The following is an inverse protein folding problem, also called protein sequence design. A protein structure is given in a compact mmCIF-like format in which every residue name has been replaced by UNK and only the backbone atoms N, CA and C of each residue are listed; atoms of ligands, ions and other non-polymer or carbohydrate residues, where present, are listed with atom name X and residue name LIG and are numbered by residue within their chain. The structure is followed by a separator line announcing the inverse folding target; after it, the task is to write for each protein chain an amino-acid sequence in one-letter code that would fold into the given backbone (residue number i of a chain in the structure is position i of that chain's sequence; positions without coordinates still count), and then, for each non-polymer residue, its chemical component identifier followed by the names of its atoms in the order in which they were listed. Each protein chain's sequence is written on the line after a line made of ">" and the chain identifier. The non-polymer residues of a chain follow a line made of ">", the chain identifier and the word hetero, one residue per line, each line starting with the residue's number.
data_IF_956663751649
#
_entry.id   IF_956663751649
#
_cell.length_a   1.000
_cell.length_b   1.000
_cell.length_c   1.000
_cell.angle_alpha   90.00
_cell.angle_beta   90.00
_cell.angle_gamma   90.00
#
_symmetry.space_group_name_H-M   'P 1'
#
loop_
_entity.id
_entity.type
_entity.pdbx_description
1 polymer ?
#
# COMPACT_ATOMS: atom_id res chain seq x y z
N UNK A 1 -0.54 14.78 -2.32
CA UNK A 1 -1.80 15.82 -2.94
C UNK A 1 -3.15 15.20 -3.51
N UNK A 2 -4.26 15.70 -2.74
CA UNK A 2 -5.56 15.09 -3.09
C UNK A 2 -6.67 16.19 -2.85
N UNK A 3 -7.49 16.37 -3.25
CA UNK A 3 -8.75 17.04 -2.93
C UNK A 3 -9.55 16.02 -2.19
N UNK A 4 -9.31 16.31 -0.69
CA UNK A 4 -10.47 15.53 0.25
C UNK A 4 -11.59 16.04 0.78
N UNK A 5 -11.44 17.13 0.33
CA UNK A 5 -13.31 17.82 0.62
C UNK A 5 -13.83 18.14 -0.40
N UNK A 6 -13.24 17.91 -1.25
CA UNK A 6 -14.40 18.25 -2.89
C UNK A 6 -14.22 19.77 -3.30
N UNK A 7 -13.53 20.27 -2.95
CA UNK A 7 -13.45 21.66 -3.46
C UNK A 7 -12.69 22.35 -4.13
N UNK A 8 -12.24 21.49 -5.05
CA UNK A 8 -11.42 21.69 -6.19
C UNK A 8 -10.04 22.35 -6.51
N UNK A 9 -9.09 22.06 -5.16
CA UNK A 9 -8.09 22.31 -4.69
C UNK A 9 -6.96 21.33 -3.84
N UNK A 10 -6.11 20.70 -4.32
CA UNK A 10 -5.42 19.69 -4.05
C UNK A 10 -4.82 20.20 -2.62
N UNK A 11 -5.22 19.35 -1.39
CA UNK A 11 -4.54 19.38 -0.09
C UNK A 11 -3.82 18.45 0.39
N UNK A 12 -2.86 19.29 1.12
CA UNK A 12 -1.41 18.12 1.44
C UNK A 12 -1.85 16.99 2.36
N UNK A 13 -1.33 16.21 2.59
CA UNK A 13 -1.47 14.81 3.40
C UNK A 13 -0.32 14.30 3.42
N UNK A 14 0.07 14.42 4.57
CA UNK A 14 1.79 13.45 5.09
C UNK A 14 1.37 12.95 6.47
N UNK A 15 2.10 11.77 6.72
CA UNK A 15 2.64 11.29 7.97
C UNK A 15 3.98 11.86 8.76
N UNK A 16 4.75 11.42 9.94
CA UNK A 16 5.58 11.78 10.63
C UNK A 16 6.37 10.38 10.90
N UNK A 17 7.28 10.26 10.56
CA UNK A 17 8.49 9.00 10.78
C UNK A 17 8.05 8.49 12.00
N UNK A 18 8.42 7.10 12.79
CA UNK A 18 8.59 6.73 14.30
C UNK A 18 10.10 7.62 14.95
N UNK A 19 9.58 7.78 16.25
CA UNK A 19 10.92 7.94 16.59
C UNK A 19 10.81 9.63 17.41
N UNK A 20 9.54 10.23 17.31
CA UNK A 20 9.14 11.68 17.37
C UNK A 20 9.15 12.38 18.60
N UNK A 21 10.55 13.20 19.06
CA UNK A 21 10.76 13.74 20.22
C UNK A 21 9.57 14.16 21.21
N UNK A 22 8.79 14.37 20.63
CA UNK A 22 7.60 14.98 21.68
C UNK A 22 6.13 14.61 21.22
N UNK A 23 6.17 12.91 21.66
CA UNK A 23 4.70 12.91 20.63
C UNK A 23 3.81 12.66 22.16
N UNK A 24 4.40 12.42 23.57
CA UNK A 24 3.40 12.66 24.61
C UNK A 24 2.45 14.01 24.52
N UNK A 25 3.12 14.95 24.05
CA UNK A 25 2.20 16.42 23.82
C UNK A 25 1.66 16.68 22.72
N UNK A 26 2.00 15.71 21.65
CA UNK A 26 1.13 15.71 20.24
C UNK A 26 1.17 14.61 19.85
N UNK A 27 0.30 13.86 19.94
CA UNK A 27 0.37 11.87 19.88
C UNK A 27 -0.12 12.32 18.47
N UNK A 28 -0.90 12.88 17.54
CA UNK A 28 -0.93 12.44 16.03
C UNK A 28 0.20 12.32 15.17
N UNK A 29 -0.03 11.59 14.62
CA UNK A 29 1.07 11.19 13.44
C UNK A 29 0.81 11.43 12.01
N UNK A 30 0.16 11.82 11.68
CA UNK A 30 0.05 12.77 9.97
C UNK A 30 -0.95 13.39 10.32
N UNK A 31 -0.94 14.04 9.25
CA UNK A 31 -1.59 15.51 9.29
C UNK A 31 -2.77 15.48 7.83
N UNK A 32 -3.86 15.93 7.43
CA UNK A 32 -4.47 17.13 6.34
C UNK A 32 -4.59 17.96 6.62
N UNK A 33 -4.30 19.05 5.95
CA UNK A 33 -3.82 20.27 5.38
C UNK A 33 -4.68 20.80 4.20
N UNK A 34 -6.15 21.15 4.83
CA UNK A 34 -6.86 21.45 3.79
C UNK A 34 -6.93 22.81 3.09
N UNK A 35 -6.50 22.17 1.83
CA UNK A 35 -6.41 24.40 0.75
C UNK A 35 -7.76 24.94 0.85
N UNK A 36 -7.70 25.99 1.00
CA UNK A 36 -8.98 26.81 0.47
C UNK A 36 -8.72 27.61 -0.92
N UNK A 37 -7.32 27.36 -1.36
CA UNK A 37 -7.55 27.79 -2.93
C UNK A 37 -6.36 29.51 -2.21
N UNK A 38 -6.22 29.73 -1.17
CA UNK A 38 -5.62 30.66 -1.03
C UNK A 38 -4.42 30.51 -0.92
N UNK A 39 -3.72 31.99 -1.01
CA UNK A 39 -1.79 31.52 -0.63
C UNK A 39 -1.12 31.96 0.47
N UNK A 40 -2.30 31.67 1.44
CA UNK A 40 -2.14 32.07 2.99
C UNK A 40 -2.38 31.06 3.31
N UNK A 41 -1.34 29.70 3.92
CA UNK A 41 -1.57 29.10 4.44
C UNK A 41 -2.25 28.71 5.74
N UNK A 42 -1.82 29.74 6.56
CA UNK A 42 -2.66 29.91 7.67
C UNK A 42 -3.71 29.82 7.40
N UNK A 43 -4.45 30.01 6.70
CA UNK A 43 -6.49 30.05 6.52
C UNK A 43 -6.25 28.45 6.32
N UNK A 44 -5.36 27.96 6.01
CA UNK A 44 -5.83 26.88 5.65
C UNK A 44 -6.24 25.83 6.83
N UNK A 45 -6.98 24.62 7.10
CA UNK A 45 -7.66 23.91 8.04
C UNK A 45 -6.70 22.42 8.31
N UNK A 46 -5.76 22.67 9.60
CA UNK A 46 -5.22 21.51 9.82
C UNK A 46 -6.19 20.33 10.52
N UNK A 47 -6.41 18.75 10.11
CA UNK A 47 -6.84 18.22 10.69
C UNK A 47 -5.80 16.78 10.95
N UNK A 48 -5.85 16.30 12.33
CA UNK A 48 -5.02 15.01 12.56
C UNK A 48 -5.72 13.86 11.87
N UNK A 49 -4.70 12.70 11.77
CA UNK A 49 -5.04 11.87 10.74
C UNK A 49 -5.61 10.10 12.04
N UNK A 50 -5.87 9.46 11.26
CA UNK A 50 -6.15 8.23 12.56
C UNK A 50 -4.33 7.26 12.67
N UNK A 51 -4.27 6.94 14.39
CA UNK A 51 -2.96 6.28 14.71
C UNK A 51 -2.77 4.90 13.57
N UNK A 52 -1.55 4.75 13.33
CA UNK A 52 -1.75 3.29 12.65
C UNK A 52 -1.49 2.32 14.03
N UNK A 53 -1.62 0.99 13.29
CA UNK A 53 -1.75 -0.20 14.18
C UNK A 53 -1.35 -0.52 15.27
N UNK A 54 0.51 -0.04 15.20
CA UNK A 54 1.21 -0.56 16.22
C UNK A 54 1.31 0.21 17.56
N UNK A 55 0.37 1.45 17.60
CA UNK A 55 0.47 2.52 18.58
C UNK A 55 1.22 3.55 18.54
N UNK A 56 1.12 4.45 19.47
CA UNK A 56 0.99 6.01 18.87
C UNK A 56 2.95 5.75 18.98
N UNK A 57 3.53 6.44 18.24
CA UNK A 57 5.12 6.71 18.31
C UNK A 57 5.82 5.16 17.42
N UNK A 58 5.15 3.87 17.15
CA UNK A 58 5.57 2.64 16.78
C UNK A 58 5.31 2.21 15.09
N UNK A 59 4.73 3.81 14.55
CA UNK A 59 4.35 3.25 13.26
C UNK A 59 5.45 4.04 11.98
N UNK A 60 5.42 3.35 11.23
CA UNK A 60 6.99 3.56 9.97
C UNK A 60 5.88 3.25 9.00
N UNK A 61 5.53 4.94 8.34
CA UNK A 61 4.36 5.17 7.13
C UNK A 61 5.28 5.22 5.87
N UNK A 62 5.42 3.95 5.39
CA UNK A 62 6.35 3.86 3.83
C UNK A 62 5.60 4.56 2.77
N UNK A 63 4.70 3.99 2.91
CA UNK A 63 3.92 4.94 1.28
C UNK A 63 2.29 5.16 1.80
N UNK A 64 1.56 5.66 0.89
CA UNK A 64 0.29 6.02 0.80
C UNK A 64 -0.46 6.40 -0.61
N UNK A 65 -1.22 5.76 -0.85
CA UNK A 65 -2.29 6.22 -2.10
C UNK A 65 -3.40 6.91 -1.86
N UNK A 66 -3.93 6.87 -2.91
CA UNK A 66 -5.49 7.57 -2.70
C UNK A 66 -6.46 7.41 -4.04
N UNK A 67 -7.57 7.41 -3.74
CA UNK A 67 -8.71 6.79 -4.66
C UNK A 67 -10.39 6.80 -4.01
N UNK A 68 -10.91 6.86 -4.60
CA UNK A 68 -12.54 6.31 -4.43
C UNK A 68 -12.63 4.98 -4.39
N UNK A 69 -12.76 4.46 -2.91
CA UNK A 69 -12.74 3.21 -2.57
C UNK A 69 -13.83 2.67 -2.86
N UNK A 70 -15.26 3.52 -2.33
CA UNK A 70 -16.44 3.20 -1.90
C UNK A 70 -17.39 3.60 -2.99
N UNK A 71 -16.81 4.13 -3.76
CA UNK A 71 -17.76 4.90 -4.76
C UNK A 71 -18.74 5.77 -4.42
N UNK A 72 -18.03 6.68 -3.67
CA UNK A 72 -18.84 8.08 -3.29
C UNK A 72 -18.99 9.08 -3.29
N UNK A 73 -17.68 8.95 -4.76
CA UNK A 73 -17.52 10.09 -5.07
C UNK A 73 -16.35 11.68 -4.43
N UNK A 74 -15.83 11.05 -3.28
CA UNK A 74 -14.93 11.43 -2.26
C UNK A 74 -13.58 10.67 -2.36
N UNK A 75 -11.99 11.16 -2.34
CA UNK A 75 -11.30 10.58 -2.19
C UNK A 75 -10.86 10.11 -0.54
N UNK A 76 -10.26 8.69 -0.92
CA UNK A 76 -10.18 7.50 0.43
C UNK A 76 -8.73 7.57 0.45
N UNK A 77 -8.35 6.86 1.27
CA UNK A 77 -6.74 6.62 1.46
C UNK A 77 -6.20 5.49 1.94
N UNK A 78 -5.31 4.65 1.22
CA UNK A 78 -4.30 3.48 2.11
C UNK A 78 -3.30 3.86 2.33
N UNK A 79 -2.47 3.36 2.94
CA UNK A 79 -1.64 3.96 3.51
C UNK A 79 -1.02 2.44 4.18
N UNK A 80 0.74 2.28 4.01
CA UNK A 80 1.34 1.44 4.27
C UNK A 80 1.77 1.55 4.93
N UNK A 81 1.78 0.56 6.29
CA UNK A 81 2.55 0.63 7.73
C UNK A 81 3.46 -0.35 8.32
N UNK A 82 4.57 -0.33 8.67
CA UNK A 82 5.30 -1.38 9.15
C UNK A 82 6.05 -0.57 10.66
N UNK A 83 6.19 -1.68 11.63
CA UNK A 83 6.33 -1.32 12.78
C UNK A 83 7.98 -1.02 12.86
N UNK A 84 8.46 -0.11 14.12
CA UNK A 84 9.77 0.25 14.64
C UNK A 84 10.04 -1.20 15.25
N UNK A 85 9.61 -2.30 15.89
CA UNK A 85 9.55 -3.52 16.95
C UNK A 85 8.80 -4.28 16.76
N UNK A 86 9.34 -5.14 16.09
CA UNK A 86 10.41 -5.72 15.36
C UNK A 86 10.88 -4.74 14.10
N UNK A 87 12.20 -4.52 13.65
CA UNK A 87 12.31 -3.73 12.61
C UNK A 87 11.64 -3.90 11.50
N UNK A 88 10.68 -3.01 10.92
CA UNK A 88 9.94 -3.11 9.58
C UNK A 88 9.33 -4.45 9.18
N UNK A 89 9.30 -5.03 10.60
CA UNK A 89 8.13 -6.47 10.54
C UNK A 89 7.13 -5.90 10.25
N UNK A 90 5.97 -6.64 9.21
CA UNK A 90 4.40 -6.57 9.37
C UNK A 90 4.20 -5.36 8.02
N UNK A 91 3.61 -5.98 6.74
CA UNK A 91 3.45 -5.30 5.96
C UNK A 91 2.03 -4.88 6.24
N UNK A 92 1.75 -3.93 7.28
CA UNK A 92 0.03 -3.74 7.03
C UNK A 92 -0.73 -2.21 6.02
N UNK A 93 -1.75 -2.56 5.99
CA UNK A 93 -2.52 -1.14 5.38
C UNK A 93 -3.31 -0.74 5.89
N UNK A 94 -3.64 0.30 6.36
CA UNK A 94 -4.83 1.13 6.89
C UNK A 94 -5.34 1.51 6.11
N UNK A 95 -6.58 1.47 6.00
CA UNK A 95 -7.54 1.69 5.30
C UNK A 95 -8.20 2.92 5.53
N UNK A 96 -8.30 4.02 4.84
CA UNK A 96 -8.88 5.12 5.62
C UNK A 96 -10.25 6.15 4.55
N UNK A 97 -11.54 5.62 4.71
CA UNK A 97 -12.48 6.45 4.34
C UNK A 97 -12.46 7.83 4.73
N UNK A 98 -12.94 8.40 3.12
CA UNK A 98 -13.77 9.81 3.88
C UNK A 98 -15.18 10.26 4.22
N UNK A 99 -15.44 10.57 5.30
CA UNK A 99 -16.35 11.09 5.99
C UNK A 99 -17.10 11.64 5.13
N UNK A 100 -16.70 12.19 4.19
CA UNK A 100 -17.45 13.12 2.53
C UNK A 100 -17.40 15.25 3.61
N UNK A 101 -16.86 15.42 4.46
CA UNK A 101 -16.45 16.22 5.16
C UNK A 101 -14.95 16.73 5.27
N UNK A 102 -14.33 16.26 4.62
CA UNK A 102 -13.11 15.83 4.42
C UNK A 102 -12.41 15.04 5.97
N UNK A 103 -12.94 14.58 7.09
CA UNK A 103 -12.30 13.75 7.64
C UNK A 103 -11.81 12.15 7.07
N UNK A 104 -10.79 11.61 7.42
CA UNK A 104 -10.26 10.37 7.33
C UNK A 104 -10.45 9.48 8.12
N UNK A 105 -11.45 8.43 8.15
CA UNK A 105 -11.74 7.15 9.07
C UNK A 105 -11.10 6.04 8.79
N UNK A 106 -10.19 5.83 9.97
CA UNK A 106 -10.01 4.16 9.91
C UNK A 106 -11.08 3.38 9.99
N UNK A 107 -10.93 2.67 8.95
CA UNK A 107 -12.11 1.54 8.72
C UNK A 107 -11.32 -0.15 8.95
N UNK A 108 -9.99 -0.12 8.73
CA UNK A 108 -9.59 -1.28 8.57
C UNK A 108 -9.79 -2.45 9.65
N UNK A 109 -10.46 -2.36 10.50
CA UNK A 109 -10.54 -3.78 11.77
C UNK A 109 -11.64 -4.41 10.76
N UNK A 110 -12.78 -3.02 10.45
CA UNK A 110 -13.65 -3.96 9.92
C UNK A 110 -14.03 -4.17 8.33
N UNK A 111 -13.04 -3.57 7.42
CA UNK A 111 -13.05 -3.67 6.24
C UNK A 111 -11.94 -4.25 5.33
N UNK A 112 -11.09 -4.60 6.55
CA UNK A 112 -10.04 -5.44 5.90
C UNK A 112 -9.08 -5.92 7.08
N UNK A 113 -9.69 -7.15 7.87
CA UNK A 113 -9.32 -7.19 9.18
C UNK A 113 -8.35 -8.91 8.72
N UNK A 114 -8.02 -9.39 7.59
CA UNK A 114 -7.61 -10.76 7.21
C UNK A 114 -6.63 -10.50 6.50
N UNK A 115 -5.44 -9.59 6.79
CA UNK A 115 -4.02 -9.20 5.94
C UNK A 115 -3.04 -10.39 6.47
N UNK A 116 -2.63 -11.59 5.15
CA UNK A 116 -1.56 -12.04 5.13
C UNK A 116 -0.40 -11.86 5.23
N UNK A 117 -0.24 -10.75 5.35
CA UNK A 117 0.89 -9.78 5.35
C UNK A 117 1.59 -9.28 6.86
N UNK A 118 0.41 -8.48 7.75
CA UNK A 118 0.74 -7.90 8.76
C UNK A 118 1.22 -8.26 9.65
N UNK A 119 1.44 -9.73 9.88
CA UNK A 119 2.33 -10.00 11.10
C UNK A 119 3.56 -10.17 10.96
N UNK A 120 4.55 -10.81 9.73
CA UNK A 120 5.96 -10.86 9.81
C UNK A 120 6.65 -10.57 8.82
N UNK A 121 5.79 -10.15 7.65
CA UNK A 121 6.43 -9.90 6.16
C UNK A 121 7.21 -8.59 6.37
N UNK A 122 8.19 -8.74 5.59
CA UNK A 122 8.77 -7.15 5.86
C UNK A 122 8.00 -6.06 5.19
N UNK A 123 7.82 -4.86 5.65
CA UNK A 123 7.21 -4.13 5.27
C UNK A 123 7.47 -2.82 4.75
N UNK A 124 8.61 -2.56 3.74
CA UNK A 124 8.76 -1.69 3.06
C UNK A 124 8.05 -1.82 1.89
N UNK A 125 7.43 -1.19 0.91
CA UNK A 125 6.78 -0.79 -0.26
C UNK A 125 6.10 0.24 -0.95
N UNK A 126 5.34 0.09 -1.98
CA UNK A 126 4.40 1.15 -2.54
C UNK A 126 3.25 0.39 -2.35
N UNK A 127 2.30 1.14 -2.62
CA UNK A 127 0.82 1.30 -3.32
C UNK A 127 0.53 1.51 -4.26
N UNK A 128 -0.29 0.77 -5.24
CA UNK A 128 -1.03 0.97 -6.08
C UNK A 128 -2.28 0.77 -6.49
N UNK A 129 -3.44 1.46 -6.49
CA UNK A 129 -5.13 1.31 -6.85
C UNK A 129 -4.95 1.24 -8.07
N UNK A 130 -5.78 -0.16 -8.59
CA UNK A 130 -6.02 -0.27 -9.69
C UNK A 130 -7.27 -1.47 -10.28
N UNK A 131 -8.34 -1.36 -10.58
CA UNK A 131 -8.99 -2.51 -10.74
C UNK A 131 -8.03 -3.63 -11.90
N UNK A 132 -7.99 -4.72 -10.99
CA UNK A 132 -7.66 -5.71 -11.16
C UNK A 132 -7.97 -7.14 -11.46
N UNK A 133 -9.38 -7.34 -11.13
CA UNK A 133 -10.19 -7.87 -12.06
C UNK A 133 -11.32 -7.72 -12.85
N UNK A 134 -11.39 -6.74 -12.95
CA UNK A 134 -12.28 -5.80 -14.36
C UNK A 134 -13.90 -5.71 -13.53
N UNK A 135 -13.68 -5.75 -12.46
CA UNK A 135 -15.43 -5.46 -11.92
C UNK A 135 -15.69 -3.87 -11.39
N UNK A 136 -14.68 -2.95 -11.92
CA UNK A 136 -14.76 -1.44 -12.20
C UNK A 136 -14.52 -0.86 -10.58
N UNK A 137 -14.44 -1.66 -9.47
CA UNK A 137 -13.70 -1.48 -7.97
C UNK A 137 -12.18 -1.04 -8.42
N UNK A 138 -11.43 -0.36 -7.55
CA UNK A 138 -10.16 0.14 -6.98
C UNK A 138 -10.25 -0.95 -6.03
N UNK A 139 -8.96 -2.12 -6.61
CA UNK A 139 -7.96 -2.96 -5.62
C UNK A 139 -7.29 -2.46 -5.12
N UNK A 140 -6.28 -3.33 -3.82
CA UNK A 140 -4.76 -2.92 -3.53
C UNK A 140 -3.83 -3.63 -3.92
N UNK A 141 -3.02 -2.81 -4.38
CA UNK A 141 -1.48 -3.93 -4.70
C UNK A 141 -0.65 -3.44 -4.10
N UNK A 142 0.14 -3.93 -2.98
CA UNK A 142 0.89 -3.74 -2.11
C UNK A 142 2.08 -4.45 -2.75
N UNK A 143 3.12 -3.42 -3.27
CA UNK A 143 4.67 -3.75 -3.89
C UNK A 143 5.25 -4.23 -2.61
N UNK A 144 5.60 -5.19 -2.07
CA UNK A 144 6.78 -4.97 -1.00
C UNK A 144 7.81 -5.78 -1.27
N UNK A 145 8.97 -5.28 -1.18
CA UNK A 145 10.05 -6.24 -0.99
C UNK A 145 10.25 -8.09 -0.38
N UNK A 146 10.50 -8.85 -0.62
CA UNK A 146 10.36 -10.03 -0.15
C UNK A 146 12.08 -10.32 -0.01
N UNK A 147 12.36 -11.12 1.09
CA UNK A 147 13.83 -12.08 1.68
C UNK A 147 13.43 -13.24 2.15
N UNK A 148 12.54 -13.84 1.90
CA UNK A 148 11.59 -15.23 2.25
C UNK A 148 11.79 -15.75 1.30
N UNK A 149 10.10 -16.08 0.58
CA UNK A 149 10.42 -16.83 -0.37
C UNK A 149 8.90 -16.91 -1.28
N UNK A 150 8.17 -15.67 -0.88
CA UNK A 150 6.61 -15.86 -1.30
C UNK A 150 6.86 -15.06 -2.69
N UNK A 151 6.95 -14.03 -2.69
CA UNK A 151 6.73 -13.32 -3.91
C UNK A 151 6.72 -11.93 -3.55
N UNK A 152 7.27 -10.66 -4.41
CA UNK A 152 7.46 -9.46 -3.86
C UNK A 152 6.21 -8.24 -4.14
N UNK A 153 4.91 -8.96 -4.18
CA UNK A 153 4.02 -8.18 -4.32
C UNK A 153 2.62 -8.78 -3.62
N UNK A 154 1.68 -8.04 -2.96
CA UNK A 154 0.46 -8.76 -2.55
C UNK A 154 -0.83 -8.39 -3.07
N UNK A 155 -2.12 -8.96 -3.66
CA UNK A 155 -3.04 -7.65 -3.97
C UNK A 155 -4.08 -8.21 -2.97
N UNK A 156 -4.64 -6.84 -2.85
CA UNK A 156 -6.39 -7.05 -1.95
C UNK A 156 -7.43 -6.67 -2.54
N UNK A 157 -7.99 -7.39 -2.92
CA UNK A 157 -9.35 -7.57 -3.56
C UNK A 157 -10.82 -6.47 -3.17
N UNK A 158 -11.42 -5.50 -3.61
CA UNK A 158 -12.26 -4.40 -3.41
C UNK A 158 -13.29 -5.15 -3.84
N UNK A 159 -14.66 -4.86 -2.95
CA UNK A 159 -15.92 -5.25 -3.72
C UNK A 159 -17.06 -4.01 -3.78
N UNK A 160 -16.47 -2.90 -4.37
CA UNK A 160 -16.63 -1.59 -4.09
C UNK A 160 -17.03 -0.70 -3.08
N UNK A 161 -17.32 -1.30 -2.15
CA UNK A 161 -17.51 -0.66 -0.95
C UNK A 161 -16.67 -0.13 0.32
N UNK A 162 -15.30 -0.45 -0.35
CA UNK A 162 -13.95 -0.14 0.07
C UNK A 162 -13.99 -1.70 1.38
N UNK A 163 -14.18 -2.25 1.07
CA UNK A 163 -14.16 -3.81 1.78
C UNK A 163 -13.23 -5.00 1.08
N UNK A 164 -11.98 -5.06 1.59
CA UNK A 164 -10.74 -5.88 0.87
C UNK A 164 -10.80 -7.13 1.60
N UNK A 165 -10.78 -8.10 0.51
CA UNK A 165 -10.14 -9.46 0.86
C UNK A 165 -9.04 -9.64 0.01
N UNK A 166 -7.78 -9.91 0.97
CA UNK A 166 -6.96 -10.70 0.62
C UNK A 166 -6.54 -11.96 -0.37
N UNK A 167 -5.62 -11.92 -1.48
CA UNK A 167 -5.95 -13.00 -2.23
C UNK A 167 -4.86 -13.09 -1.54
N UNK A 168 -5.03 -15.01 -1.42
CA UNK A 168 -3.93 -15.56 -0.64
C UNK A 168 -2.10 -15.76 -1.85
N UNK A 169 -1.25 -15.87 -1.15
CA UNK A 169 -0.10 -16.01 -2.01
C UNK A 169 0.34 -16.60 -3.38
N UNK A 170 -0.28 -18.05 -2.72
CA UNK A 170 -0.62 -19.19 -4.12
C UNK A 170 -1.23 -18.81 -5.25
N UNK A 171 -1.99 -17.53 -5.41
CA UNK A 171 -2.30 -16.68 -7.13
C UNK A 171 -1.13 -16.44 -7.65
N UNK A 172 -0.12 -15.52 -7.01
CA UNK A 172 1.19 -15.68 -7.42
C UNK A 172 1.94 -17.21 -7.91
N UNK A 173 2.77 -17.13 -9.33
CA UNK A 173 3.59 -17.97 -9.04
C UNK A 173 4.88 -17.82 -7.81
N UNK A 174 5.18 -18.86 -7.52
CA UNK A 174 6.42 -18.39 -6.62
C UNK A 174 7.79 -18.05 -7.39
N UNK A 175 8.60 -17.26 -7.03
CA UNK A 175 10.00 -17.01 -7.38
C UNK A 175 10.02 -18.25 -8.64
N UNK A 176 10.84 -17.43 -9.93
CA UNK A 176 11.54 -18.48 -10.32
C UNK A 176 12.48 -19.10 -10.07
N UNK A 177 12.72 -20.46 -9.77
CA UNK A 177 13.72 -21.02 -9.11
C UNK A 177 14.04 -22.69 -10.32
N UNK A 178 15.13 -22.64 -10.48
CA UNK A 178 16.15 -23.87 -10.27
C UNK A 178 16.86 -24.55 -11.28
N UNK A 179 17.07 -23.86 -12.30
CA UNK A 179 18.36 -24.91 -13.36
C UNK A 179 19.52 -23.99 -13.83
N UNK A 180 19.44 -22.51 -13.91
CA UNK A 180 20.62 -22.22 -14.94
C UNK A 180 21.31 -20.75 -14.44
N UNK A 181 20.32 -19.84 -13.33
CA UNK A 181 21.12 -18.75 -13.56
C UNK A 181 21.19 -17.91 -12.09
N UNK A 182 20.64 -18.00 -10.88
CA UNK A 182 21.17 -17.51 -9.75
C UNK A 182 20.06 -18.25 -8.51
N UNK A 183 21.15 -18.01 -7.18
CA UNK A 183 20.82 -18.40 -5.94
C UNK A 183 19.96 -17.13 -5.39
N UNK A 184 19.76 -15.81 -6.26
CA UNK A 184 19.27 -14.23 -5.29
C UNK A 184 18.04 -14.99 -4.08
N UNK A 185 17.80 -14.33 -3.40
CA UNK A 185 17.26 -14.72 -2.15
C UNK A 185 16.18 -13.06 -2.02
N UNK A 186 16.74 -12.41 -2.30
CA UNK A 186 15.45 -11.49 -2.51
C UNK A 186 14.97 -10.81 -3.44
N UNK A 187 13.57 -10.78 -3.69
CA UNK A 187 12.68 -10.22 -4.73
C UNK A 187 12.53 -8.79 -4.58
N UNK A 188 12.99 -7.98 -5.29
CA UNK A 188 12.59 -6.58 -5.61
C UNK A 188 11.19 -6.28 -5.50
N UNK A 189 10.81 -5.28 -5.55
CA UNK A 189 9.45 -4.77 -5.39
C UNK A 189 8.93 -5.10 -6.85
N UNK A 190 7.68 -5.33 -6.87
CA UNK A 190 6.95 -5.79 -7.90
C UNK A 190 6.08 -4.52 -8.41
N UNK A 191 5.90 -4.46 -9.96
CA UNK A 191 5.15 -3.35 -10.20
C UNK A 191 4.03 -4.00 -11.14
N UNK A 192 2.37 -3.38 -11.21
CA UNK A 192 1.75 -3.72 -11.74
C UNK A 192 1.84 -3.42 -13.14
N UNK A 193 1.73 -4.17 -14.12
CA UNK A 193 1.51 -3.01 -15.60
C UNK A 193 0.53 -4.04 -16.43
N UNK A 194 0.10 -3.41 -17.68
CA UNK A 194 -0.68 -4.46 -18.76
C UNK A 194 -0.17 -4.53 -19.66
N UNK A 195 0.80 -5.69 -19.93
CA UNK A 195 1.84 -6.51 -21.34
C UNK A 195 1.25 -7.02 -22.04
N UNK A 196 0.19 -7.51 -22.03
CA UNK A 196 -0.59 -8.26 -22.95
C UNK A 196 -1.90 -7.34 -23.57
N UNK A 197 -2.23 -6.27 -22.97
CA UNK A 197 -3.68 -5.35 -23.23
C UNK A 197 -4.47 -6.24 -22.84
N UNK A 198 -5.09 -7.20 -22.32
CA UNK A 198 -6.18 -8.22 -22.05
C UNK A 198 -7.37 -7.89 -20.72
N UNK A 199 -6.72 -6.72 -20.06
CA UNK A 199 -6.74 -5.63 -18.94
C UNK A 199 -6.42 -6.19 -17.96
N UNK A 200 -6.23 -7.71 -17.60
CA UNK A 200 -5.81 -8.49 -16.25
C UNK A 200 -3.85 -7.78 -16.48
N UNK A 201 -4.26 -7.45 -14.58
CA UNK A 201 -2.65 -6.63 -14.60
C UNK A 201 -1.75 -7.49 -14.44
N UNK A 202 -0.74 -7.38 -14.88
CA UNK A 202 0.55 -8.31 -14.85
C UNK A 202 1.23 -7.60 -14.22
N UNK A 203 2.58 -8.55 -14.13
CA UNK A 203 3.35 -7.89 -12.85
C UNK A 203 4.75 -8.64 -13.63
N UNK A 204 5.71 -7.11 -13.31
CA UNK A 204 7.17 -7.01 -13.64
C UNK A 204 7.97 -7.19 -12.22
N UNK A 205 8.96 -8.12 -12.04
CA UNK A 205 9.67 -7.72 -11.08
C UNK A 205 10.99 -8.22 -11.21
N UNK A 206 12.04 -8.14 -10.33
CA UNK A 206 13.44 -8.90 -10.19
C UNK A 206 13.71 -9.51 -9.38
N UNK A 207 14.56 -10.80 -9.22
CA UNK A 207 15.29 -11.32 -8.20
C UNK A 207 16.59 -10.52 -8.39
N UNK A 208 17.39 -10.25 -7.02
CA UNK A 208 18.37 -9.23 -6.82
C UNK A 208 19.01 -9.62 -6.15
N UNK A 209 20.27 -8.73 -6.17
CA UNK A 209 21.34 -9.43 -5.21
C UNK A 209 21.62 -8.60 -3.79
N UNK A 210 20.58 -8.03 -3.69
CA UNK A 210 20.43 -7.43 -2.28
C UNK A 210 21.13 -8.16 -1.37
N UNK A 211 22.56 -7.65 -0.31
CA UNK A 211 23.14 -8.19 0.83
C UNK A 211 23.92 -9.48 0.36
N UNK A 212 24.44 -9.82 -0.97
CA UNK A 212 25.34 -10.34 -1.25
C UNK A 212 26.48 -9.70 -2.60
N UNK A 213 27.09 -8.69 -2.04
CA UNK A 213 28.36 -8.26 -2.89
C UNK A 213 28.91 -8.82 -3.83
N UNK A 214 29.12 -10.48 -3.38
CA UNK A 214 30.02 -11.47 -4.60
C UNK A 214 28.82 -11.54 -5.55
N UNK A 215 27.68 -11.14 -5.74
CA UNK A 215 26.63 -11.44 -7.01
C UNK A 215 26.57 -9.94 -7.74
N UNK A 216 26.85 -9.97 -8.86
CA UNK A 216 26.45 -8.82 -10.11
C UNK A 216 25.11 -8.75 -10.94
N UNK A 217 24.18 -9.61 -10.85
CA UNK A 217 23.50 -10.47 -11.42
C UNK A 217 22.06 -10.13 -11.09
N UNK A 218 21.01 -9.23 -11.41
CA UNK A 218 19.35 -9.24 -11.25
C UNK A 218 19.38 -9.98 -12.12
N UNK A 219 18.05 -10.31 -11.99
CA UNK A 219 16.59 -11.43 -12.91
C UNK A 219 15.56 -10.31 -12.93
N UNK A 220 15.52 -10.21 -14.42
CA UNK A 220 14.05 -9.62 -14.71
C UNK A 220 13.62 -10.91 -15.18
N UNK A 221 11.85 -10.37 -14.36
CA UNK A 221 11.08 -11.49 -15.07
C UNK A 221 9.79 -10.87 -15.17
N UNK A 222 8.41 -11.40 -15.85
CA UNK A 222 7.50 -10.59 -16.39
C UNK A 222 6.57 -12.20 -15.85
N UNK A 223 5.48 -11.57 -15.16
CA UNK A 223 4.24 -12.70 -14.97
C UNK A 223 2.90 -12.15 -15.84
N UNK A 224 2.64 -12.93 -16.91
CA UNK A 224 1.29 -12.34 -17.53
C UNK A 224 0.35 -13.11 -17.40
N UNK A 225 -1.11 -12.55 -16.61
CA UNK A 225 -1.85 -13.06 -15.80
C UNK A 225 -3.17 -13.19 -17.18
N UNK A 226 -3.16 -14.60 -17.31
CA UNK A 226 -4.35 -15.04 -18.51
C UNK A 226 -5.81 -15.06 -18.04
N UNK A 227 -6.01 -14.87 -16.58
CA UNK A 227 -7.12 -14.73 -16.13
C UNK A 227 -7.29 -13.84 -14.57
N UNK A 228 -8.87 -13.00 -15.24
CA UNK A 228 -8.82 -12.30 -13.78
C UNK A 228 -10.07 -12.72 -12.66
N UNK A 229 -10.50 -14.28 -13.03
CA UNK A 229 -11.40 -14.56 -12.39
C UNK A 229 -10.73 -14.99 -10.79
N UNK A 230 -10.22 -13.88 -9.76
CA UNK A 230 -9.85 -14.20 -8.62
C UNK A 230 -10.71 -15.50 -7.51
N UNK A 231 -11.78 -15.84 -8.46
CA UNK A 231 -12.92 -16.74 -8.18
C UNK A 231 -12.37 -17.97 -6.56
N UNK A 232 -12.66 -18.26 -5.51
CA UNK A 232 -12.56 -19.42 -5.09
C UNK A 232 -13.80 -20.44 -5.39
#
# INVERSE_FOLDING_TARGET
>A
MVDINNDEYDDLIFWNFDNRWNFENNPHEGFVVLSNGTSNINEWQLKALPAGPYGVNHNKYNHADWGDLNNDGYMDVVVAVTRDIPYYEGAYLQILLNDTNGNLVDVTENNFPDQIREASHHGEGNIYLRDFDLDGDLDIFHSTRDYTEINGAHIAINNGSGVFTSLNDSYFPKRPVKDSFSNNKSIAKGLPINLDNEGCLDLISAADVWGDSNKTVNYLYSLINIDCSFSN
#
